data_IF_570309266446
#
_entry.id   IF_570309266446
#
_cell.length_a   1.000
_cell.length_b   1.000
_cell.length_c   1.000
_cell.angle_alpha   90.00
_cell.angle_beta   90.00
_cell.angle_gamma   90.00
#
_symmetry.space_group_name_H-M   'P 1'
#
loop_
_entity.id
_entity.type
_entity.pdbx_description
1 polymer ?
#
# COMPACT_ATOMS: atom_id res chain seq x y z
N UNK A 1 33.60 9.68 -46.44
CA UNK A 1 32.20 8.77 -46.55
C UNK A 1 31.39 8.60 -45.35
N UNK A 2 30.64 9.53 -45.14
CA UNK A 2 29.86 9.37 -43.63
C UNK A 2 28.80 8.65 -44.08
N UNK A 3 29.14 7.17 -42.76
CA UNK A 3 27.88 6.46 -42.76
C UNK A 3 26.71 7.15 -41.82
N UNK A 4 25.41 7.47 -42.32
CA UNK A 4 24.25 8.24 -41.06
C UNK A 4 23.62 6.69 -40.58
N UNK A 5 23.99 6.51 -39.30
CA UNK A 5 22.96 5.49 -38.82
C UNK A 5 21.93 6.31 -38.40
N UNK A 6 20.84 5.19 -38.91
CA UNK A 6 19.23 5.38 -38.60
C UNK A 6 18.59 4.78 -37.51
N UNK A 7 19.12 5.34 -36.17
CA UNK A 7 18.48 5.10 -34.95
C UNK A 7 16.87 5.04 -35.00
N UNK A 8 16.84 3.57 -35.07
CA UNK A 8 15.25 3.50 -35.24
C UNK A 8 14.70 2.37 -33.88
N UNK A 9 15.20 2.50 -32.97
CA UNK A 9 15.17 1.99 -31.48
C UNK A 9 13.43 2.61 -31.16
N UNK A 10 12.32 1.99 -31.45
CA UNK A 10 11.51 2.08 -30.85
C UNK A 10 12.07 1.41 -29.00
N UNK A 11 11.51 2.46 -27.98
CA UNK A 11 11.68 2.22 -27.24
C UNK A 11 9.92 1.52 -26.44
N UNK A 12 10.03 0.30 -26.36
CA UNK A 12 9.05 -0.29 -25.69
C UNK A 12 9.04 0.40 -24.00
N UNK A 13 8.19 1.21 -23.99
CA UNK A 13 7.86 1.80 -22.87
C UNK A 13 7.17 0.31 -21.90
N UNK A 14 8.05 0.07 -20.91
CA UNK A 14 7.61 -0.93 -19.70
C UNK A 14 6.46 -0.63 -19.42
N UNK A 15 5.14 -1.27 -19.84
CA UNK A 15 4.06 -0.66 -19.45
C UNK A 15 3.40 -2.45 -18.40
N UNK A 16 2.75 -1.40 -17.15
CA UNK A 16 2.23 -2.39 -16.02
C UNK A 16 0.52 -2.25 -16.63
N UNK A 17 0.57 -2.31 -17.66
CA UNK A 17 -0.90 -2.26 -18.57
C UNK A 17 -1.32 -3.63 -18.80
N UNK A 18 -1.81 -4.57 -18.29
CA UNK A 18 -2.34 -6.04 -18.74
C UNK A 18 -3.57 -5.63 -19.38
N UNK A 19 -4.33 -5.46 -19.15
CA UNK A 19 -5.60 -4.90 -20.16
C UNK A 19 -5.60 -3.62 -20.63
N UNK A 20 -5.35 -3.43 -21.98
CA UNK A 20 -5.48 -2.27 -22.62
C UNK A 20 -7.37 -2.22 -22.84
N UNK A 21 -7.22 -1.04 -22.57
CA UNK A 21 -8.31 0.08 -22.55
C UNK A 21 -8.04 1.48 -23.64
N UNK A 22 -9.24 1.48 -24.71
CA UNK A 22 -8.38 2.10 -26.02
C UNK A 22 -9.62 3.55 -25.32
N UNK A 23 -9.07 4.70 -25.96
CA UNK A 23 -9.76 6.15 -25.90
C UNK A 23 -11.33 5.96 -26.50
N UNK A 24 -11.75 5.24 -27.20
CA UNK A 24 -13.40 5.02 -27.60
C UNK A 24 -13.44 4.03 -26.68
N UNK A 25 -13.44 2.90 -26.06
CA UNK A 25 -14.19 1.98 -24.93
C UNK A 25 -13.65 2.86 -24.12
N UNK A 26 -13.08 3.93 -23.62
CA UNK A 26 -13.18 4.35 -22.10
C UNK A 26 -14.14 5.53 -22.41
N UNK A 27 -14.58 6.24 -23.24
CA UNK A 27 -15.22 7.31 -23.86
C UNK A 27 -17.02 7.01 -23.90
N UNK A 28 -17.01 5.57 -24.38
CA UNK A 28 -18.40 4.57 -24.36
C UNK A 28 -18.48 4.50 -22.81
N UNK A 29 -17.96 3.95 -22.13
CA UNK A 29 -17.99 2.98 -21.10
C UNK A 29 -18.19 4.31 -20.08
N UNK A 30 -17.87 6.22 -19.79
CA UNK A 30 -17.77 6.99 -19.01
C UNK A 30 -19.16 7.40 -19.60
N UNK A 31 -20.01 7.25 -20.71
CA UNK A 31 -21.51 7.76 -20.84
C UNK A 31 -22.45 6.81 -19.41
N UNK A 32 -21.97 5.94 -18.53
CA UNK A 32 -22.72 5.57 -17.30
C UNK A 32 -22.48 6.40 -16.58
N UNK A 33 -21.57 6.99 -16.35
CA UNK A 33 -20.94 8.46 -15.53
C UNK A 33 -21.65 9.65 -15.58
N UNK A 34 -22.31 10.39 -14.80
CA UNK A 34 -22.08 12.13 -15.09
C UNK A 34 -20.49 12.81 -14.73
N UNK A 35 -19.79 12.21 -15.22
CA UNK A 35 -18.02 13.13 -15.52
C UNK A 35 -17.75 14.04 -16.29
N UNK A 36 -19.15 14.39 -17.33
CA UNK A 36 -18.83 15.17 -18.93
C UNK A 36 -17.99 14.62 -19.45
N UNK A 37 -17.39 14.66 -20.33
CA UNK A 37 -16.18 14.35 -21.82
C UNK A 37 -15.20 14.15 -21.18
N UNK A 38 -14.46 12.70 -21.97
CA UNK A 38 -13.12 12.42 -21.92
C UNK A 38 -12.19 13.42 -22.37
N UNK A 39 -11.50 14.19 -21.76
CA UNK A 39 -10.30 14.83 -22.51
C UNK A 39 -9.02 14.16 -22.65
N UNK A 40 -8.55 13.65 -21.60
CA UNK A 40 -7.03 12.51 -21.77
C UNK A 40 -7.38 11.17 -20.60
N UNK A 41 -6.70 10.57 -21.39
CA UNK A 41 -6.02 9.06 -20.61
C UNK A 41 -4.52 9.12 -20.80
N UNK A 42 -3.99 8.66 -19.75
CA UNK A 42 -2.65 7.64 -19.28
C UNK A 42 -2.85 6.90 -18.69
N UNK A 43 -1.91 5.67 -19.19
CA UNK A 43 -1.69 3.90 -18.13
C UNK A 43 -0.56 4.55 -17.14
N UNK A 44 -0.99 4.35 -16.08
CA UNK A 44 -0.24 4.23 -14.90
C UNK A 44 0.95 3.11 -14.88
N UNK A 45 2.02 2.98 -14.66
CA UNK A 45 2.78 2.08 -15.30
C UNK A 45 3.72 1.63 -13.69
N UNK A 46 3.55 2.76 -12.51
CA UNK A 46 3.35 2.36 -11.20
C UNK A 46 2.16 1.31 -10.61
N UNK A 47 2.06 -0.23 -10.06
CA UNK A 47 1.53 -0.76 -9.80
C UNK A 47 1.61 -2.69 -10.12
N UNK A 48 1.39 -3.41 -9.66
CA UNK A 48 1.82 -5.17 -10.08
C UNK A 48 1.10 -5.93 -10.12
N UNK A 49 -0.23 -5.00 -9.80
CA UNK A 49 -1.41 -6.17 -9.20
C UNK A 49 -2.69 -5.74 -10.36
N UNK A 50 -2.70 -4.75 -10.58
CA UNK A 50 -3.88 -4.07 -11.68
C UNK A 50 -3.69 -3.42 -12.68
N UNK A 51 -4.36 -3.06 -13.42
CA UNK A 51 -4.45 -2.15 -14.87
C UNK A 51 -4.81 -0.85 -14.26
N UNK A 52 -4.18 0.22 -14.21
CA UNK A 52 -4.58 1.73 -13.88
C UNK A 52 -4.61 2.59 -15.49
N UNK A 53 -5.73 3.67 -15.43
CA UNK A 53 -4.92 4.72 -15.77
C UNK A 53 -5.99 5.78 -15.57
N UNK A 54 -4.68 7.06 -15.05
CA UNK A 54 -5.20 8.21 -15.21
C UNK A 54 -6.42 8.82 -16.14
N UNK A 55 -7.60 9.43 -15.45
CA UNK A 55 -8.34 9.74 -16.42
C UNK A 55 -8.77 11.15 -15.92
N UNK A 56 -8.91 12.07 -17.02
CA UNK A 56 -9.51 13.46 -17.53
C UNK A 56 -10.45 13.75 -17.98
N UNK A 57 -11.60 13.76 -17.08
CA UNK A 57 -12.60 14.26 -18.12
C UNK A 57 -13.13 16.27 -17.74
N UNK A 58 -13.99 16.78 -18.30
CA UNK A 58 -14.56 18.38 -17.83
C UNK A 58 -14.72 18.42 -17.10
N UNK A 59 -14.97 17.18 -16.40
CA UNK A 59 -15.40 17.73 -14.54
C UNK A 59 -14.38 17.27 -13.42
N UNK A 60 -13.06 16.65 -13.91
CA UNK A 60 -12.23 16.47 -12.97
C UNK A 60 -11.03 15.15 -13.36
N UNK A 61 -10.40 15.10 -12.55
CA UNK A 61 -9.39 14.28 -12.81
C UNK A 61 -9.40 12.38 -11.74
N UNK A 62 -9.69 11.37 -12.45
CA UNK A 62 -9.83 10.62 -11.64
C UNK A 62 -9.02 9.25 -12.21
N UNK A 63 -8.94 8.04 -11.32
CA UNK A 63 -8.25 6.94 -11.39
C UNK A 63 -9.26 5.77 -11.88
N UNK A 64 -8.75 5.24 -12.82
CA UNK A 64 -9.62 4.12 -13.45
C UNK A 64 -8.68 2.66 -13.23
N UNK A 65 -9.31 1.51 -12.33
CA UNK A 65 -8.68 0.33 -11.83
C UNK A 65 -9.65 -0.32 -12.59
N UNK A 66 -8.67 -1.39 -13.60
CA UNK A 66 -9.54 -3.02 -13.95
C UNK A 66 -8.25 -3.85 -12.94
N UNK A 67 -9.31 -4.60 -12.57
CA UNK A 67 -9.15 -5.73 -11.22
C UNK A 67 -8.46 -6.69 -12.19
N UNK A 68 -7.43 -7.30 -12.16
CA UNK A 68 -6.92 -8.62 -13.03
C UNK A 68 -7.36 -10.23 -12.88
N UNK A 69 -7.06 -10.23 -11.34
CA UNK A 69 -7.34 -11.27 -10.35
C UNK A 69 -7.98 -11.06 -9.44
N UNK A 70 -8.75 -10.07 -8.63
CA UNK A 70 -9.41 -9.96 -7.75
C UNK A 70 -10.84 -10.41 -8.26
N UNK A 71 -11.75 -11.03 -7.56
CA UNK A 71 -12.89 -11.40 -7.39
C UNK A 71 -13.96 -10.85 -7.46
N UNK A 72 -15.27 -10.47 -8.72
CA UNK A 72 -16.15 -9.10 -8.35
C UNK A 72 -16.98 -9.30 -7.07
N UNK A 73 -16.77 -10.60 -6.39
CA UNK A 73 -17.51 -10.33 -4.89
C UNK A 73 -16.60 -9.80 -3.86
N UNK A 74 -15.57 -9.21 -3.91
CA UNK A 74 -14.71 -8.87 -2.98
C UNK A 74 -14.73 -7.08 -3.24
N UNK A 75 -14.92 -6.74 -4.06
CA UNK A 75 -14.38 -5.21 -4.37
C UNK A 75 -15.91 -4.36 -3.76
N UNK A 76 -16.90 -4.89 -3.77
CA UNK A 76 -17.59 -3.89 -3.10
C UNK A 76 -17.16 -3.87 -1.57
N UNK A 77 -16.86 -4.41 -1.03
CA UNK A 77 -16.16 -3.98 0.44
C UNK A 77 -14.92 -3.03 0.58
N UNK A 78 -14.19 -2.93 -0.71
CA UNK A 78 -13.18 -1.82 -0.76
C UNK A 78 -13.62 -0.92 -1.10
N UNK A 79 -14.52 -0.64 -2.23
CA UNK A 79 -15.50 0.41 -2.48
C UNK A 79 -16.21 0.95 -1.32
N UNK A 80 -16.89 0.57 -0.54
CA UNK A 80 -17.78 0.87 0.35
C UNK A 80 -16.66 1.44 1.77
N UNK A 81 -16.02 0.46 1.80
CA UNK A 81 -14.99 0.87 3.09
C UNK A 81 -14.15 2.70 2.64
N UNK A 82 -13.47 2.82 1.05
CA UNK A 82 -13.17 3.87 0.90
C UNK A 82 -14.35 5.54 0.83
N UNK A 83 -15.40 5.05 0.69
CA UNK A 83 -16.38 5.59 0.78
C UNK A 83 -17.07 6.47 1.90
N UNK A 84 -16.97 4.99 2.98
CA UNK A 84 -17.25 5.38 4.37
C UNK A 84 -15.74 5.93 5.29
N UNK A 85 -15.02 6.04 4.99
CA UNK A 85 -13.74 6.56 5.07
C UNK A 85 -13.64 8.07 4.83
N UNK A 86 -14.03 8.52 3.19
CA UNK A 86 -13.85 9.79 2.72
C UNK A 86 -15.21 10.17 3.02
N UNK A 87 -16.33 10.02 3.66
CA UNK A 87 -17.33 10.80 4.30
C UNK A 87 -17.08 10.89 5.38
N UNK A 88 -16.19 10.56 6.55
CA UNK A 88 -15.78 10.94 7.63
C UNK A 88 -14.42 12.09 7.75
N UNK A 89 -14.39 11.97 6.14
CA UNK A 89 -13.06 13.33 6.59
C UNK A 89 -11.73 12.75 5.91
N UNK A 90 -11.95 11.02 5.89
CA UNK A 90 -10.28 10.87 5.71
C UNK A 90 -9.85 11.21 4.50
N UNK A 91 -8.59 11.57 3.77
CA UNK A 91 -7.89 11.83 2.82
C UNK A 91 -7.45 10.41 2.18
N UNK A 92 -8.43 9.92 1.47
CA UNK A 92 -8.25 9.28 0.45
C UNK A 92 -9.37 8.67 -1.04
N UNK A 93 -9.25 7.82 -2.19
CA UNK A 93 -9.50 7.73 -3.05
C UNK A 93 -11.24 7.62 -3.28
N UNK A 94 -12.29 8.60 -2.91
CA UNK A 94 -13.38 8.49 -3.25
C UNK A 94 -13.93 7.65 -4.67
N UNK A 95 -14.94 6.61 -4.11
CA UNK A 95 -15.51 5.69 -5.72
C UNK A 95 -17.01 6.74 -6.25
N UNK A 96 -16.45 6.87 -7.29
CA UNK A 96 -17.02 7.34 -8.08
C UNK A 96 -18.82 6.10 -8.63
N UNK A 97 -20.06 6.47 -7.93
CA UNK A 97 -20.77 5.80 -8.46
C UNK A 97 -21.41 5.89 -10.14
N UNK A 98 -21.59 4.91 -10.79
CA UNK A 98 -22.14 4.88 -12.21
C UNK A 98 -24.10 5.97 -12.20
N UNK A 99 -24.41 5.57 -12.96
CA UNK A 99 -26.22 6.40 -13.07
C UNK A 99 -26.97 5.64 -12.53
N UNK A 100 -26.52 4.20 -12.28
CA UNK A 100 -27.66 3.38 -11.45
C UNK A 100 -27.00 3.27 -9.78
N UNK A 101 -26.48 3.99 -9.28
CA UNK A 101 -25.69 4.22 -8.26
C UNK A 101 -24.64 3.26 -7.43
N UNK A 102 -24.12 2.30 -8.66
CA UNK A 102 -23.30 1.11 -8.55
C UNK A 102 -21.45 1.72 -9.08
N UNK A 103 -20.53 1.27 -7.58
CA UNK A 103 -19.22 1.63 -8.07
C UNK A 103 -18.46 0.66 -8.70
N UNK A 104 -18.69 -0.71 -9.11
CA UNK A 104 -18.26 -1.05 -9.46
C UNK A 104 -18.99 -1.81 -10.95
N UNK A 105 -18.15 -1.40 -12.12
CA UNK A 105 -18.29 -1.36 -13.65
C UNK A 105 -17.71 -2.74 -14.25
N UNK A 106 -18.16 -3.17 -15.56
CA UNK A 106 -17.08 -3.85 -16.40
C UNK A 106 -16.58 -2.89 -17.29
N UNK A 107 -15.08 -2.90 -17.54
CA UNK A 107 -14.99 -3.10 -19.24
C UNK A 107 -13.70 -3.86 -19.44
N UNK A 108 -14.08 -3.84 -21.30
CA UNK A 108 -13.26 -5.00 -21.80
C UNK A 108 -12.98 -6.45 -20.87
N UNK A 109 -14.36 -7.13 -20.38
CA UNK A 109 -13.93 -8.33 -19.55
C UNK A 109 -13.70 -8.66 -18.05
N UNK A 110 -13.47 -7.14 -17.43
CA UNK A 110 -12.45 -7.00 -16.31
C UNK A 110 -13.31 -6.08 -15.21
N UNK A 111 -13.54 -6.65 -14.31
CA UNK A 111 -14.33 -5.33 -13.30
C UNK A 111 -12.94 -4.30 -13.50
N UNK A 112 -14.28 -3.29 -13.45
CA UNK A 112 -13.64 -1.93 -13.08
C UNK A 112 -14.27 -0.97 -12.34
N UNK A 113 -13.21 0.16 -11.67
CA UNK A 113 -13.56 0.72 -10.44
C UNK A 113 -13.04 2.00 -10.72
N UNK A 114 -13.94 3.34 -10.49
CA UNK A 114 -13.41 4.82 -10.96
C UNK A 114 -13.36 5.61 -9.23
N UNK A 115 -12.49 6.26 -9.13
CA UNK A 115 -11.62 6.89 -8.01
C UNK A 115 -11.46 8.21 -7.84
N UNK A 116 -11.24 9.14 -7.32
CA UNK A 116 -11.30 10.67 -7.44
C UNK A 116 -9.38 10.53 -7.66
N UNK A 117 -8.90 11.42 -8.44
CA UNK A 117 -7.57 11.34 -8.12
C UNK A 117 -7.04 12.41 -7.05
N UNK A 118 -6.15 11.67 -6.16
CA UNK A 118 -5.72 12.51 -4.87
C UNK A 118 -4.45 13.30 -5.61
N UNK A 119 -4.42 14.33 -5.33
CA UNK A 119 -3.04 15.19 -5.18
C UNK A 119 -2.01 14.57 -4.28
N UNK A 120 -0.73 14.96 -4.80
CA UNK A 120 0.80 14.35 -3.99
C UNK A 120 1.40 12.97 -5.02
N UNK A 121 2.85 13.09 -4.27
CA UNK A 121 3.54 12.14 -5.16
C UNK A 121 4.37 11.42 -3.77
N UNK A 122 4.62 9.99 -4.47
CA UNK A 122 5.18 8.86 -3.14
C UNK A 122 6.51 9.65 -2.92
N UNK A 123 6.97 8.91 -1.90
CA UNK A 123 8.62 9.54 -1.23
C UNK A 123 9.21 7.72 -1.25
N UNK A 124 10.30 8.03 -1.62
CA UNK A 124 11.50 7.63 -1.70
C UNK A 124 12.21 7.70 -0.87
N UNK A 125 12.63 8.68 -0.26
CA UNK A 125 13.54 9.40 0.88
C UNK A 125 13.02 9.44 2.28
N UNK A 126 12.94 8.87 3.35
CA UNK A 126 11.80 9.27 4.81
C UNK A 126 12.52 9.70 5.71
N UNK A 127 12.42 10.79 5.91
CA UNK A 127 12.74 11.73 7.64
C UNK A 127 11.82 11.32 8.73
N UNK A 128 12.67 11.19 9.82
CA UNK A 128 11.46 11.08 10.59
C UNK A 128 10.18 12.17 10.91
N UNK A 129 10.11 13.29 10.26
CA UNK A 129 8.94 14.25 10.77
C UNK A 129 7.95 13.26 9.80
N UNK A 130 8.49 13.10 8.52
CA UNK A 130 7.39 12.13 7.54
C UNK A 130 7.04 11.16 8.09
N UNK A 131 7.97 10.41 9.14
CA UNK A 131 7.35 9.11 9.71
C UNK A 131 6.47 9.17 11.02
N UNK A 132 6.03 10.63 11.39
CA UNK A 132 5.72 11.33 13.02
C UNK A 132 4.08 11.24 11.61
N UNK A 133 3.78 11.88 10.74
CA UNK A 133 2.70 12.37 9.60
C UNK A 133 2.45 11.01 9.44
N UNK A 134 2.75 10.26 9.36
CA UNK A 134 2.24 9.05 8.70
C UNK A 134 1.60 8.17 9.81
N UNK A 135 2.25 8.18 10.78
CA UNK A 135 1.78 7.70 12.32
C UNK A 135 0.42 8.53 12.77
N UNK A 136 0.17 9.77 12.91
CA UNK A 136 -0.81 10.25 12.13
C UNK A 136 -1.68 10.01 11.53
N UNK A 137 -1.59 10.07 10.09
CA UNK A 137 -1.98 9.78 9.23
C UNK A 137 -3.00 8.00 9.43
N UNK A 138 -2.38 7.04 10.22
CA UNK A 138 -2.56 5.59 10.31
C UNK A 138 -3.73 5.62 11.35
N UNK A 139 -3.32 6.44 12.71
CA UNK A 139 -4.48 6.17 13.57
C UNK A 139 -5.80 7.17 13.52
N UNK A 140 -5.51 8.37 12.04
CA UNK A 140 -6.87 9.27 11.62
C UNK A 140 -7.23 7.75 10.68
N UNK A 141 -7.20 7.29 10.26
CA UNK A 141 -7.75 6.23 9.36
C UNK A 141 -8.55 5.23 10.15
N UNK A 142 -7.76 4.50 11.13
CA UNK A 142 -8.28 3.57 11.99
C UNK A 142 -9.28 4.16 12.92
N UNK A 143 -9.31 5.50 13.19
CA UNK A 143 -10.83 6.69 13.77
C UNK A 143 -11.56 6.38 12.94
N UNK A 144 -11.36 7.18 11.29
CA UNK A 144 -12.44 6.89 10.77
C UNK A 144 -13.18 5.39 9.95
N UNK A 145 -12.52 4.31 10.30
CA UNK A 145 -12.65 3.22 10.31
C UNK A 145 -13.61 2.38 11.33
N UNK A 146 -13.79 3.16 12.35
CA UNK A 146 -14.46 3.14 13.45
C UNK A 146 -16.25 2.80 13.03
N UNK A 147 -17.28 2.00 13.01
CA UNK A 147 -18.46 1.94 12.59
C UNK A 147 -18.58 1.52 10.89
N UNK A 148 -17.65 0.93 10.42
CA UNK A 148 -17.63 0.48 9.58
C UNK A 148 -18.22 -0.73 9.57
N UNK A 149 -19.03 -1.36 8.98
CA UNK A 149 -20.38 -1.94 9.18
C UNK A 149 -19.87 -3.36 8.69
N UNK A 150 -19.46 -3.61 7.42
CA UNK A 150 -18.88 -4.97 6.60
C UNK A 150 -17.69 -5.73 6.88
N UNK A 151 -17.70 -6.71 7.13
CA UNK A 151 -16.72 -7.51 7.90
C UNK A 151 -15.71 -7.90 6.29
N UNK A 152 -14.38 -8.43 6.76
CA UNK A 152 -13.47 -8.82 5.89
C UNK A 152 -12.27 -9.06 6.46
N UNK A 153 -12.03 -10.51 6.35
CA UNK A 153 -10.52 -11.22 7.57
C UNK A 153 -9.52 -10.13 6.61
N UNK A 154 -8.48 -10.16 7.11
CA UNK A 154 -6.89 -9.53 6.76
C UNK A 154 -7.12 -10.48 5.89
N UNK A 155 -6.97 -10.08 4.50
CA UNK A 155 -6.61 -10.81 3.45
C UNK A 155 -5.30 -11.19 3.23
N UNK A 156 -4.24 -10.68 3.87
CA UNK A 156 -2.60 -11.42 4.16
C UNK A 156 -2.04 -11.73 5.68
N UNK A 157 -3.73 -12.19 6.09
CA UNK A 157 -3.41 -12.74 8.18
C UNK A 157 -2.88 -13.93 7.88
N UNK A 158 -3.27 -14.68 8.48
CA UNK A 158 -2.71 -16.05 9.45
C UNK A 158 -3.10 -17.27 8.03
N UNK A 159 -4.56 -17.02 7.40
CA UNK A 159 -5.09 -18.23 6.83
C UNK A 159 -4.31 -18.26 5.72
N UNK A 160 -3.81 -17.14 5.50
CA UNK A 160 -3.58 -16.47 3.81
C UNK A 160 -1.96 -17.05 4.02
N UNK A 161 -1.15 -16.94 5.19
CA UNK A 161 -0.13 -17.35 5.39
C UNK A 161 0.05 -19.20 5.32
N UNK A 162 -0.71 -19.74 5.78
CA UNK A 162 -0.58 -20.97 5.15
C UNK A 162 -0.93 -21.96 4.35
N UNK A 163 -2.53 -20.75 3.89
CA UNK A 163 -2.21 -21.20 2.27
C UNK A 163 -1.23 -21.12 1.49
N UNK A 164 -0.59 -19.90 1.29
CA UNK A 164 0.58 -19.58 0.49
C UNK A 164 1.87 -20.49 0.84
N UNK A 165 2.22 -21.13 1.86
CA UNK A 165 3.31 -21.43 2.37
C UNK A 165 3.10 -23.10 2.00
N UNK A 166 1.65 -23.61 1.51
CA UNK A 166 1.50 -24.88 0.47
C UNK A 166 1.74 -24.86 -1.16
N UNK A 167 1.67 -23.62 -1.75
CA UNK A 167 2.09 -23.36 -2.88
C UNK A 167 3.91 -23.13 -2.92
N UNK A 168 4.65 -22.44 -1.57
CA UNK A 168 5.75 -21.86 -1.88
C UNK A 168 6.44 -23.14 -1.37
N UNK A 169 6.00 -24.46 -0.85
CA UNK A 169 6.90 -25.42 -0.33
C UNK A 169 7.59 -25.95 -1.19
N UNK A 170 7.46 -26.45 -2.80
CA UNK A 170 8.66 -26.83 -3.39
C UNK A 170 9.43 -26.16 -4.24
N UNK A 171 9.23 -24.78 -3.68
CA UNK A 171 9.84 -23.55 -4.56
C UNK A 171 10.96 -22.97 -3.72
N UNK A 172 11.00 -22.64 -2.53
CA UNK A 172 11.68 -22.12 -1.61
C UNK A 172 12.61 -23.04 -1.58
N UNK A 173 14.28 -22.29 -0.69
CA UNK A 173 15.33 -23.09 0.15
C UNK A 173 14.69 -23.99 1.01
N UNK A 174 15.57 -24.96 1.80
CA UNK A 174 14.98 -25.64 3.05
C UNK A 174 14.87 -24.82 3.77
N UNK A 175 15.90 -24.04 4.14
CA UNK A 175 16.12 -23.03 5.54
C UNK A 175 15.16 -22.13 5.39
N UNK A 176 14.82 -21.50 4.44
CA UNK A 176 13.74 -20.75 4.30
C UNK A 176 12.23 -21.16 4.33
N UNK A 177 11.98 -22.35 4.12
CA UNK A 177 10.87 -23.08 4.48
C UNK A 177 10.72 -23.35 5.74
N UNK A 178 11.77 -23.64 6.53
CA UNK A 178 12.26 -23.86 8.09
C UNK A 178 11.72 -22.49 8.87
N UNK A 179 12.15 -21.34 8.26
CA UNK A 179 11.66 -20.13 9.17
C UNK A 179 10.60 -19.66 8.67
N UNK A 180 10.21 -20.40 7.51
CA UNK A 180 8.35 -19.70 7.41
C UNK A 180 7.58 -20.40 8.12
N UNK A 181 7.48 -21.89 8.11
CA UNK A 181 7.04 -22.81 9.06
C UNK A 181 7.42 -22.81 10.90
N UNK A 182 8.44 -22.61 11.46
CA UNK A 182 8.76 -22.03 12.67
C UNK A 182 7.76 -20.74 13.36
N UNK A 183 7.91 -19.63 12.04
CA UNK A 183 7.60 -18.45 12.44
C UNK A 183 5.80 -18.86 12.26
N UNK A 184 5.32 -19.31 11.29
CA UNK A 184 3.58 -19.51 11.16
C UNK A 184 3.28 -19.72 12.51
N UNK A 185 4.38 -20.95 12.71
CA UNK A 185 3.96 -21.84 14.22
C UNK A 185 3.69 -21.41 15.56
N UNK A 186 5.20 -20.16 15.51
CA UNK A 186 5.09 -19.47 16.30
C UNK A 186 3.97 -18.17 16.63
N UNK A 187 3.54 -17.84 15.74
CA UNK A 187 2.28 -17.08 15.24
C UNK A 187 1.24 -17.27 15.80
N UNK A 188 1.24 -18.21 15.32
CA UNK A 188 -0.35 -19.39 15.98
C UNK A 188 -0.54 -19.71 17.52
N UNK A 189 0.70 -20.10 17.89
CA UNK A 189 1.06 -19.82 19.70
C UNK A 189 0.47 -18.31 20.35
N UNK A 190 0.37 -16.96 19.32
CA UNK A 190 0.53 -15.69 20.45
C UNK A 190 -0.51 -15.31 19.34
N UNK A 191 -2.14 -15.47 19.30
CA UNK A 191 -2.79 -15.09 19.31
C UNK A 191 -3.27 -14.00 19.94
N UNK A 192 -3.32 -12.44 19.40
CA UNK A 192 -3.48 -11.29 20.02
C UNK A 192 -5.21 -10.77 20.11
N UNK A 193 -5.97 -11.43 20.72
CA UNK A 193 -7.31 -11.60 20.72
C UNK A 193 -7.76 -10.31 21.79
N UNK A 194 -6.77 -10.19 23.08
CA UNK A 194 -7.39 -8.37 23.82
C UNK A 194 -6.48 -7.18 23.31
N UNK A 195 -6.11 -7.22 21.73
CA UNK A 195 -5.31 -6.30 20.91
C UNK A 195 -6.83 -5.20 20.53
N UNK A 196 -7.10 -3.92 20.61
CA UNK A 196 -8.24 -3.14 19.69
C UNK A 196 -7.89 -3.57 18.64
N UNK A 197 -9.26 -4.06 17.76
CA UNK A 197 -9.04 -4.47 16.72
C UNK A 197 -10.31 -3.70 15.72
N UNK A 198 -10.10 -3.69 14.37
CA UNK A 198 -10.77 -3.00 13.54
C UNK A 198 -10.58 -2.66 12.36
N UNK A 199 -10.96 -2.12 11.24
CA UNK A 199 -10.39 -2.11 9.87
C UNK A 199 -8.70 -1.52 9.88
N UNK A 200 -8.16 -2.12 9.04
CA UNK A 200 -6.91 -1.76 8.58
C UNK A 200 -6.23 -1.85 7.16
N UNK A 201 -5.41 -0.68 7.23
CA UNK A 201 -4.90 -1.04 5.63
C UNK A 201 -4.08 -2.00 5.15
N UNK A 202 -3.66 -2.55 5.94
CA UNK A 202 -3.22 -3.75 5.65
C UNK A 202 -1.53 -3.62 4.31
N UNK A 203 -1.28 -2.44 3.76
CA UNK A 203 -0.35 -2.41 2.83
C UNK A 203 0.21 -0.83 2.87
N UNK A 204 0.09 0.15 4.05
CA UNK A 204 0.39 0.91 4.30
C UNK A 204 2.00 1.66 4.15
N UNK A 205 2.39 1.08 3.03
CA UNK A 205 4.11 1.36 2.45
C UNK A 205 4.28 2.72 1.80
N UNK A 206 5.33 2.93 1.77
CA UNK A 206 6.04 3.99 1.12
C UNK A 206 4.98 4.72 -0.35
N UNK A 207 4.87 3.75 -1.28
CA UNK A 207 4.17 4.14 -2.50
C UNK A 207 2.58 4.33 -2.60
N UNK A 208 2.27 3.72 -1.32
CA UNK A 208 0.36 3.84 -0.95
C UNK A 208 0.04 5.45 -0.05
N UNK A 209 1.14 6.02 0.34
CA UNK A 209 1.10 7.71 0.65
C UNK A 209 1.87 8.85 0.00
N UNK A 210 0.87 9.33 -0.53
CA UNK A 210 0.79 10.84 -1.46
C UNK A 210 1.38 11.79 -0.17
N UNK A 211 2.11 12.73 -0.66
CA UNK A 211 2.97 13.78 0.14
C UNK A 211 2.38 15.17 -1.20
N UNK A 212 1.96 16.48 -0.66
CA UNK A 212 1.78 17.27 -1.82
C UNK A 212 3.37 17.96 -1.81
N UNK A 213 3.74 18.41 -2.94
CA UNK A 213 4.39 19.14 -2.90
C UNK A 213 4.78 20.72 -2.27
N UNK A 214 5.57 21.11 -1.85
CA UNK A 214 5.75 22.48 -1.32
C UNK A 214 6.12 23.35 -2.67
N UNK A 215 5.07 24.08 -2.71
CA UNK A 215 5.48 25.31 -3.83
C UNK A 215 6.12 26.18 -2.87
N UNK A 216 7.75 26.52 -3.54
CA UNK A 216 8.47 27.43 -3.13
C UNK A 216 8.07 29.06 -3.58
N UNK A 217 6.86 29.08 -3.27
CA UNK A 217 6.95 30.20 -4.31
C UNK A 217 6.68 31.43 -2.83
N UNK A 218 7.91 32.06 -2.52
CA UNK A 218 8.46 32.71 -1.14
C UNK A 218 9.01 32.86 -0.57
N UNK A 219 10.58 33.29 -0.80
CA UNK A 219 11.82 33.60 0.32
C UNK A 219 12.33 33.04 0.36
N UNK A 220 13.43 33.98 -0.46
CA UNK A 220 14.85 33.74 -0.41
C UNK A 220 15.65 32.87 0.95
N UNK A 221 16.42 31.77 1.03
CA UNK A 221 17.78 31.40 2.03
C UNK A 221 17.52 30.39 1.89
N UNK A 222 17.35 29.54 0.45
CA UNK A 222 18.08 28.21 0.72
C UNK A 222 19.64 28.46 0.15
N UNK A 223 20.38 27.71 1.07
CA UNK A 223 21.94 27.73 1.84
C UNK A 223 21.88 26.19 0.82
N UNK A 224 23.25 26.32 0.17
CA UNK A 224 23.99 24.91 -0.45
C UNK A 224 24.05 24.25 0.56
N UNK A 225 23.09 23.06 1.35
CA UNK A 225 23.05 22.08 1.96
C UNK A 225 21.76 21.70 2.66
N UNK A 226 21.01 22.65 2.87
CA UNK A 226 19.77 22.09 3.42
C UNK A 226 18.90 21.49 2.47
N UNK A 227 19.00 20.15 2.38
CA UNK A 227 17.70 18.90 2.04
C UNK A 227 16.10 19.25 2.84
N UNK A 228 15.89 20.78 2.96
CA UNK A 228 14.37 20.95 2.96
C UNK A 228 13.59 19.85 2.18
N UNK A 229 13.05 19.20 2.62
CA UNK A 229 12.18 18.26 2.60
C UNK A 229 10.70 19.01 1.16
N UNK A 230 11.17 18.84 0.46
CA UNK A 230 10.28 19.54 -0.92
C UNK A 230 8.65 18.83 -0.96
N UNK A 231 8.51 18.46 0.15
CA UNK A 231 6.98 17.45 0.19
C UNK A 231 6.48 17.77 1.88
N UNK A 232 5.32 18.61 1.70
CA UNK A 232 4.51 19.36 2.98
C UNK A 232 3.80 17.93 3.72
N UNK A 233 2.88 18.27 3.47
CA UNK A 233 1.46 17.75 4.27
C UNK A 233 1.47 15.95 3.36
N UNK A 234 0.71 15.21 4.31
CA UNK A 234 -0.12 13.97 3.33
C UNK A 234 -1.24 14.39 2.81
N UNK A 235 -1.15 14.58 1.18
CA UNK A 235 -2.44 14.77 0.23
C UNK A 235 -3.41 13.59 0.47
N UNK A 236 -2.63 12.61 0.77
CA UNK A 236 -3.59 11.10 0.75
C UNK A 236 -3.19 9.47 0.88
N UNK A 237 -4.00 8.52 1.24
CA UNK A 237 -3.70 7.47 1.41
C UNK A 237 -4.66 6.78 0.22
N UNK A 238 -3.33 6.44 -0.67
CA UNK A 238 -3.93 4.86 -2.11
C UNK A 238 -4.05 3.69 -1.98
N UNK A 239 -4.84 2.75 -2.63
CA UNK A 239 -4.70 1.07 -2.57
C UNK A 239 -5.34 0.61 -1.40
N UNK A 240 -6.28 0.61 -1.65
CA UNK A 240 -7.22 -0.41 -0.18
C UNK A 240 -7.43 -1.61 -0.34
N UNK A 241 -6.95 -2.06 -1.34
CA UNK A 241 -7.33 -3.45 -1.42
C UNK A 241 -6.50 -4.34 -1.08
N UNK A 242 -5.69 -4.35 0.17
CA UNK A 242 -5.33 -5.00 1.12
C UNK A 242 -5.95 -4.94 2.35
N UNK A 243 -6.98 -3.67 2.66
CA UNK A 243 -8.03 -3.40 3.58
C UNK A 243 -8.46 -4.51 4.30
N UNK A 244 -8.88 -4.84 5.75
CA UNK A 244 -9.41 -5.97 6.14
C UNK A 244 -9.75 -5.43 7.48
N UNK A 245 -10.03 -6.50 8.55
CA UNK A 245 -10.76 -6.54 10.05
C UNK A 245 -9.52 -7.40 10.39
N UNK A 246 -8.60 -6.65 11.57
CA UNK A 246 -7.16 -7.37 12.33
C UNK A 246 -6.75 -6.42 13.59
N UNK A 247 -6.08 -6.55 14.06
CA UNK A 247 -5.41 -6.27 15.04
C UNK A 247 -4.71 -4.69 14.67
N UNK A 248 -5.36 -3.48 15.75
CA UNK A 248 -5.17 -2.06 14.68
C UNK A 248 -3.14 -1.94 14.63
N UNK A 249 -2.62 -2.32 16.21
CA UNK A 249 -1.13 -2.37 15.75
C UNK A 249 -0.79 -3.35 15.10
N UNK A 250 -1.21 -4.78 14.41
CA UNK A 250 -0.68 -5.07 13.30
C UNK A 250 -0.36 -3.72 12.32
N UNK A 251 -1.05 -3.17 12.04
CA UNK A 251 -1.15 -2.29 10.75
C UNK A 251 0.10 -1.10 10.98
N UNK A 252 0.26 -0.70 12.32
CA UNK A 252 1.37 0.24 12.97
C UNK A 252 3.02 -0.98 12.40
N UNK A 253 2.71 -2.01 12.31
CA UNK A 253 3.79 -2.80 12.40
C UNK A 253 4.11 -2.75 10.96
N UNK A 254 3.46 -3.00 10.25
CA UNK A 254 3.73 -3.23 8.41
C UNK A 254 3.64 -1.81 8.00
N UNK A 255 3.23 -0.98 8.93
CA UNK A 255 3.76 0.21 8.32
C UNK A 255 5.43 0.73 8.61
N UNK A 256 5.36 0.38 9.64
CA UNK A 256 7.02 0.77 10.61
C UNK A 256 7.81 -0.79 9.66
N UNK A 257 7.83 -1.58 9.44
CA UNK A 257 8.41 -2.53 8.52
C UNK A 257 9.29 -1.81 7.05
N UNK A 258 8.30 -0.43 6.73
CA UNK A 258 8.24 -0.38 5.47
C UNK A 258 9.22 1.05 5.50
N UNK A 259 8.63 1.90 6.23
CA UNK A 259 8.70 3.14 5.96
C UNK A 259 10.20 3.58 7.41
N UNK A 260 10.49 2.77 8.04
CA UNK A 260 11.59 2.71 8.96
C UNK A 260 12.72 1.83 8.65
N UNK A 261 12.73 0.91 7.70
CA UNK A 261 13.33 -0.08 6.91
C UNK A 261 14.89 0.69 6.46
N UNK A 262 15.89 -0.08 6.92
CA UNK A 262 17.38 0.61 6.67
C UNK A 262 17.71 -0.71 5.75
N UNK A 263 18.50 -0.25 4.79
CA UNK A 263 19.38 -1.52 3.59
C UNK A 263 19.59 -2.53 4.23
N UNK A 264 20.47 -2.25 5.49
CA UNK A 264 20.98 -3.87 6.05
C UNK A 264 19.85 -4.71 7.02
N UNK A 265 18.12 -4.25 6.64
CA UNK A 265 17.54 -4.84 7.52
C UNK A 265 17.13 -4.67 8.86
N UNK A 266 17.44 -3.43 9.02
CA UNK A 266 17.36 -2.37 10.36
C UNK A 266 16.31 -1.84 10.45
N UNK A 267 15.96 -1.86 11.43
CA UNK A 267 14.76 -0.78 11.88
C UNK A 267 15.92 0.87 12.29
N UNK A 268 15.47 2.02 11.90
CA UNK A 268 15.39 3.50 11.60
C UNK A 268 15.17 3.85 13.62
N UNK A 269 15.63 3.82 14.40
CA UNK A 269 15.28 4.07 15.64
C UNK A 269 14.66 5.59 15.63
N UNK A 270 15.03 6.54 15.22
CA UNK A 270 14.61 7.36 15.13
C UNK A 270 13.17 7.87 14.25
N UNK A 271 13.15 6.87 13.50
CA UNK A 271 12.05 7.26 12.10
C UNK A 271 10.82 6.21 12.90
N UNK A 272 11.30 4.90 13.63
CA UNK A 272 10.08 4.36 14.27
C UNK A 272 9.80 5.10 15.76
N UNK A 273 10.21 5.52 16.46
CA UNK A 273 10.30 6.54 17.73
C UNK A 273 9.24 7.81 17.00
N UNK A 274 9.49 8.38 15.82
CA UNK A 274 8.50 9.42 15.29
C UNK A 274 7.39 8.79 15.10
N UNK A 275 7.00 8.03 13.70
CA UNK A 275 5.57 6.88 13.62
C UNK A 275 4.92 6.80 14.51
N UNK A 276 5.63 6.04 15.65
CA UNK A 276 5.04 5.31 17.35
C UNK A 276 4.24 6.52 18.16
N UNK A 277 4.81 7.55 17.60
CA UNK A 277 4.37 8.95 18.88
C UNK A 277 3.39 9.99 17.47
N UNK A 278 3.58 9.62 16.17
CA UNK A 278 2.42 10.51 15.70
C UNK A 278 1.00 9.20 15.92
N UNK A 279 1.28 8.51 15.75
CA UNK A 279 0.43 7.35 16.26
C UNK A 279 -0.38 7.54 17.02
N UNK A 280 0.17 7.68 18.65
CA UNK A 280 -0.16 7.96 19.78
C UNK A 280 0.87 9.03 20.49
N UNK A 281 0.22 10.22 20.19
CA UNK A 281 0.93 11.15 20.95
C UNK A 281 0.94 11.13 22.29
N UNK A 282 0.07 10.58 23.40
CA UNK A 282 0.03 10.34 24.76
C UNK A 282 1.10 9.32 24.83
N UNK A 283 1.75 8.71 24.20
CA UNK A 283 2.85 7.10 24.36
C UNK A 283 1.90 6.49 25.24
N UNK A 284 0.72 5.75 25.47
CA UNK A 284 -0.18 5.43 26.10
C UNK A 284 -0.74 3.81 25.73
N UNK A 285 0.51 3.04 25.71
CA UNK A 285 0.30 1.70 24.91
C UNK A 285 0.25 0.65 26.12
N UNK A 286 -1.06 0.18 25.90
CA UNK A 286 -1.16 -0.86 27.46
C UNK A 286 -0.06 -1.90 27.33
N UNK A 287 -0.07 -2.55 28.42
CA UNK A 287 0.92 -3.89 28.70
C UNK A 287 1.11 -4.98 27.47
N UNK A 288 -0.13 -5.14 26.84
CA UNK A 288 -0.99 -6.12 25.97
C UNK A 288 -0.11 -5.54 24.81
N UNK A 289 -0.23 -4.19 24.39
CA UNK A 289 0.14 -3.90 23.03
C UNK A 289 1.56 -3.50 23.40
N UNK A 290 2.49 -3.59 23.98
CA UNK A 290 3.68 -3.34 24.52
C UNK A 290 4.46 -5.23 24.03
N UNK A 291 3.76 -5.74 24.45
CA UNK A 291 3.97 -7.53 24.97
C UNK A 291 4.01 -8.08 23.30
N UNK A 292 3.21 -7.18 22.51
CA UNK A 292 2.35 -7.82 21.25
C UNK A 292 3.38 -7.69 20.02
N UNK A 293 4.26 -6.10 20.43
CA UNK A 293 4.46 -5.50 19.42
C UNK A 293 5.84 -5.95 18.93
N UNK A 294 7.03 -6.64 19.64
CA UNK A 294 7.64 -7.62 19.05
C UNK A 294 7.36 -8.69 18.50
N UNK A 295 6.67 -9.29 18.64
CA UNK A 295 5.40 -10.54 17.72
C UNK A 295 5.01 -9.90 16.56
N UNK A 296 3.88 -8.77 16.02
CA UNK A 296 3.35 -7.96 15.12
C UNK A 296 4.54 -7.95 14.54
N UNK A 297 5.94 -7.16 14.89
CA UNK A 297 6.62 -6.68 13.99
C UNK A 297 7.12 -7.86 12.85
N UNK A 298 7.60 -9.18 14.00
CA UNK A 298 7.52 -10.46 12.54
C UNK A 298 6.59 -11.11 11.76
N UNK A 299 5.15 -10.75 12.52
CA UNK A 299 4.13 -11.24 11.68
C UNK A 299 3.85 -10.59 10.38
N UNK A 300 4.15 -8.96 10.36
CA UNK A 300 3.95 -7.82 9.16
C UNK A 300 5.44 -7.89 8.47
N UNK A 301 6.73 -8.75 8.85
CA UNK A 301 7.71 -9.27 8.16
C UNK A 301 7.66 -10.64 7.50
N UNK A 302 7.21 -11.37 8.04
CA UNK A 302 6.81 -12.75 7.50
C UNK A 302 5.72 -12.38 6.43
N UNK A 303 4.59 -11.81 6.36
CA UNK A 303 3.50 -11.36 5.38
C UNK A 303 3.95 -10.89 4.27
N UNK A 304 5.03 -10.17 4.35
CA UNK A 304 5.41 -9.10 3.12
C UNK A 304 6.84 -10.16 2.84
N UNK A 305 7.36 -11.16 3.39
CA UNK A 305 8.53 -11.84 2.52
C UNK A 305 7.72 -12.79 1.65
N UNK A 306 6.66 -13.88 2.69
CA UNK A 306 6.03 -14.47 1.44
C UNK A 306 5.33 -13.78 -0.01
N UNK A 307 4.80 -13.00 0.61
CA UNK A 307 4.43 -11.90 -0.84
C UNK A 307 5.31 -11.38 -1.54
N UNK A 308 6.03 -11.03 -1.59
CA UNK A 308 7.71 -10.96 -2.13
C UNK A 308 8.17 -12.50 -3.16
N UNK A 309 8.13 -13.22 -1.95
CA UNK A 309 8.43 -14.60 -2.79
C UNK A 309 7.18 -14.95 -3.53
N UNK A 310 5.91 -14.43 -3.67
CA UNK A 310 5.26 -15.10 -4.33
C UNK A 310 5.35 -14.58 -5.82
N UNK A 311 5.84 -13.17 -5.82
CA UNK A 311 6.07 -12.56 -7.11
C UNK A 311 7.33 -13.05 -7.55
N UNK A 312 8.15 -13.75 -7.01
CA UNK A 312 9.28 -14.08 -7.73
C UNK A 312 8.86 -15.59 -8.11
N UNK A 313 8.00 -16.11 -7.56
CA UNK A 313 7.99 -17.40 -8.11
C UNK A 313 6.68 -17.70 -8.91
N UNK A 314 5.87 -16.77 -8.75
CA UNK A 314 4.78 -16.74 -9.77
C UNK A 314 4.11 -15.30 -9.98
N UNK A 315 4.67 -14.83 -11.02
CA UNK A 315 4.98 -13.26 -11.66
C UNK A 315 4.01 -13.73 -12.37
N UNK A 316 3.04 -12.82 -12.37
CA UNK A 316 1.82 -11.93 -13.17
C UNK A 316 2.16 -12.52 -14.75
N UNK A 317 1.83 -12.47 -15.58
CA UNK A 317 1.86 -12.52 -17.04
C UNK A 317 1.57 -11.08 -17.26
N UNK A 318 2.90 -10.20 -17.50
CA UNK A 318 3.30 -8.63 -17.73
C UNK A 318 4.80 -8.80 -17.62
N UNK A 319 5.08 -7.55 -18.70
CA UNK A 319 6.67 -7.45 -17.90
C UNK A 319 6.56 -6.65 -16.78
N UNK A 320 7.21 -7.75 -15.84
CA UNK A 320 7.69 -6.77 -14.18
C UNK A 320 8.46 -5.97 -14.36
N UNK A 321 8.73 -4.94 -14.07
CA UNK A 321 9.40 -3.61 -14.12
C UNK A 321 10.21 -3.73 -12.79
N UNK A 322 9.89 -4.09 -12.13
CA UNK A 322 10.32 -4.21 -10.74
C UNK A 322 10.29 -5.51 -9.93
N UNK A 323 11.71 -6.65 -9.18
CA UNK A 323 11.40 -7.52 -8.61
C UNK A 323 11.59 -6.73 -7.25
N UNK A 324 10.54 -6.66 -5.97
CA UNK A 324 11.36 -6.25 -4.90
C UNK A 324 12.36 -7.11 -4.11
N UNK A 325 13.61 -7.10 -3.53
CA UNK A 325 13.89 -7.90 -2.81
C UNK A 325 13.25 -8.57 -1.28
N UNK A 326 12.96 -9.89 -2.40
CA UNK A 326 12.13 -10.81 -1.25
C UNK A 326 13.61 -10.95 0.13
N UNK A 327 14.61 -10.98 -0.13
CA UNK A 327 15.61 -11.19 1.20
C UNK A 327 15.82 -10.16 2.21
N UNK A 328 15.07 -8.86 1.58
CA UNK A 328 15.18 -7.83 2.77
C UNK A 328 14.75 -8.20 3.96
N UNK A 329 13.14 -8.37 3.57
CA UNK A 329 11.89 -8.96 4.65
C UNK A 329 12.55 -10.49 5.37
N UNK A 330 13.30 -11.22 4.40
CA UNK A 330 13.75 -12.70 5.23
C UNK A 330 14.67 -12.04 6.30
N UNK A 331 15.71 -11.29 6.35
CA UNK A 331 16.53 -10.47 7.21
C UNK A 331 15.79 -9.76 7.77
N UNK A 332 14.95 -9.22 7.91
CA UNK A 332 13.96 -8.22 8.85
C UNK A 332 13.73 -9.43 9.66
N UNK A 333 12.67 -10.65 9.11
CA UNK A 333 12.34 -11.25 10.29
C UNK A 333 13.34 -11.77 11.17
N UNK A 334 14.81 -12.20 10.64
CA UNK A 334 15.47 -12.45 11.05
C UNK A 334 15.74 -11.92 12.27
N UNK A 335 16.03 -10.25 11.76
CA UNK A 335 16.81 -9.40 13.14
C UNK A 335 15.77 -9.26 14.05
N UNK A 336 14.26 -8.97 13.68
CA UNK A 336 13.17 -9.35 14.65
C UNK A 336 13.24 -10.48 15.85
N UNK A 337 13.66 -11.54 15.30
CA UNK A 337 13.77 -12.47 15.90
C UNK A 337 15.11 -12.55 16.94
N UNK A 338 16.49 -12.00 16.52
CA UNK A 338 17.01 -12.24 17.01
C UNK A 338 17.44 -10.86 18.25
N UNK A 339 17.12 -9.84 17.78
CA UNK A 339 16.47 -8.40 18.49
C UNK A 339 15.65 -7.74 18.49
N UNK A 340 14.36 -8.57 19.34
CA UNK A 340 13.23 -7.70 19.66
C UNK A 340 13.37 -5.99 20.04
N UNK A 341 12.57 -5.89 18.93
CA UNK A 341 12.39 -3.92 19.35
C UNK A 341 10.90 -3.86 20.42
N UNK A 342 11.04 -3.01 21.31
CA UNK A 342 10.07 -2.85 22.42
C UNK A 342 9.71 -1.44 22.27
N UNK A 343 8.28 -1.47 22.52
CA UNK A 343 7.88 0.23 22.64
C UNK A 343 8.69 1.02 23.89
N UNK A 344 8.75 0.20 24.83
CA UNK A 344 8.93 0.88 26.18
C UNK A 344 10.58 1.82 25.90
N UNK A 345 11.65 1.29 25.27
CA UNK A 345 12.96 1.56 24.75
C UNK A 345 12.88 2.53 23.58
N UNK A 346 11.71 2.87 22.87
CA UNK A 346 11.66 3.64 21.97
C UNK A 346 11.40 5.40 21.96
N UNK A 347 10.25 5.00 23.35
CA UNK A 347 9.17 6.34 23.06
C UNK A 347 8.71 6.35 24.82
#
# INVERSE_FOLDING_TARGET
MRRTLLCGDTLHALMSVYTTVTRAQLTEWLKNYSLGDLQHMQGILSGIENTNYFVTTSRGKYVLTLFEHMGVAELPYYAQLMAHLAARGFACPTPVANCHGQFIGELNGKPALLVTCLPGESVVHVSPAQCGQVGTVLAQLHHAGQGFTQRMLNPRGPHWWKSYLQLLRSKVAPAELRLIESEIHFQAQHAHADLPHGVIHGDLFRDNILFERVDNTGGVNDLPGNISSKHGRIGGVIDFYFAGDDALLLDVAVTANDWCLRPDATLDVEQLAALLRGYRPDNKYSNAEKSAWPILLRAAALRTWLGRLGYNYFPLQGEMTFTKDAGLYQRLLQQHIDAPAHIDTLI
#
